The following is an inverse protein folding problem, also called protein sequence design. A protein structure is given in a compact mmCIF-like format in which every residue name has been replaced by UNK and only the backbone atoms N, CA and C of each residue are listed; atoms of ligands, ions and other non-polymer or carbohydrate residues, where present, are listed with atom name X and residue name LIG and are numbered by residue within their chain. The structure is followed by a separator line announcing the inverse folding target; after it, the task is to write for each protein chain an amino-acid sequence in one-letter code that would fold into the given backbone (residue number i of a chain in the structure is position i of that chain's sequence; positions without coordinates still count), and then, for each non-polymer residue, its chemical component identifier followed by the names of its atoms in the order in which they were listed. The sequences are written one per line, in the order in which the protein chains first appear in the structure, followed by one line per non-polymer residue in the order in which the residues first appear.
data_IF_199829544682
#
_entry.id   IF_199829544682
#
_cell.length_a   1.000
_cell.length_b   1.000
_cell.length_c   1.000
_cell.angle_alpha   90.00
_cell.angle_beta   90.00
_cell.angle_gamma   90.00
#
_symmetry.space_group_name_H-M   'P 1'
#
loop_
_entity.id
_entity.type
_entity.pdbx_description
1 polymer ?
#
# COMPACT_ATOMS: atom_id res chain seq x y z
N UNK A 1 14.81 -46.82 -4.54
CA UNK A 1 13.67 -45.18 -4.82
C UNK A 1 13.42 -44.50 -3.96
N UNK A 2 14.15 -43.48 -3.80
CA UNK A 2 14.46 -42.43 -2.81
C UNK A 2 12.93 -41.52 -2.80
N UNK A 3 11.62 -41.57 -2.47
CA UNK A 3 10.94 -40.56 -2.26
C UNK A 3 11.23 -39.36 -1.59
N UNK A 4 11.23 -38.40 -2.12
CA UNK A 4 11.69 -37.24 -2.12
C UNK A 4 10.33 -36.50 -1.85
N UNK A 5 9.81 -35.87 -0.50
CA UNK A 5 8.74 -35.56 0.17
C UNK A 5 8.61 -34.28 -0.48
N UNK A 6 7.66 -33.79 -0.90
CA UNK A 6 7.52 -32.48 -1.09
C UNK A 6 7.56 -31.35 -0.08
N UNK A 7 8.33 -30.54 -0.13
CA UNK A 7 9.03 -29.14 0.37
C UNK A 7 7.77 -28.53 0.89
N UNK A 8 7.51 -28.72 2.40
CA UNK A 8 6.45 -27.89 2.69
C UNK A 8 6.50 -26.41 2.04
N UNK A 9 5.94 -25.61 1.28
CA UNK A 9 6.20 -24.36 0.71
C UNK A 9 5.44 -23.33 2.16
N UNK A 10 6.41 -23.12 3.11
CA UNK A 10 6.45 -22.23 3.76
C UNK A 10 5.52 -20.97 3.51
N UNK A 11 4.31 -21.02 4.06
CA UNK A 11 3.03 -20.22 3.35
C UNK A 11 3.64 -18.81 4.59
N UNK A 12 4.59 -17.61 3.60
CA UNK A 12 5.06 -16.68 4.44
C UNK A 12 4.05 -16.36 5.49
N UNK A 13 4.41 -16.03 6.83
CA UNK A 13 3.38 -15.57 7.32
C UNK A 13 3.21 -13.85 7.32
N UNK A 14 2.07 -13.49 7.48
CA UNK A 14 1.46 -12.36 6.85
C UNK A 14 2.45 -11.03 7.94
N UNK A 15 3.22 -10.32 7.85
CA UNK A 15 3.60 -9.47 8.57
C UNK A 15 2.89 -9.22 9.40
N UNK A 16 2.65 -8.92 10.73
CA UNK A 16 2.00 -8.16 11.95
C UNK A 16 1.88 -6.69 11.49
N UNK A 17 0.60 -6.13 11.87
CA UNK A 17 0.60 -5.25 11.81
C UNK A 17 1.14 -3.65 12.28
N UNK A 18 2.16 -2.67 12.42
CA UNK A 18 2.67 -2.03 12.77
C UNK A 18 1.70 -0.90 13.41
N UNK A 19 2.07 -0.55 14.26
CA UNK A 19 1.22 1.13 14.58
C UNK A 19 2.31 1.86 15.20
N UNK A 20 1.58 3.10 14.59
CA UNK A 20 2.78 4.52 14.80
C UNK A 20 1.71 5.26 16.05
N UNK A 21 2.53 6.66 15.82
CA UNK A 21 1.41 7.12 17.09
C UNK A 21 0.00 7.02 16.85
N UNK A 22 -0.78 7.42 15.99
CA UNK A 22 -2.09 7.95 15.52
C UNK A 22 -2.71 6.51 14.35
N UNK A 23 -1.73 5.67 13.84
CA UNK A 23 -1.92 4.97 12.79
C UNK A 23 -2.07 3.32 12.88
N UNK A 24 -2.48 2.70 12.83
CA UNK A 24 -2.54 0.80 12.15
C UNK A 24 -2.40 1.03 11.04
N UNK A 25 -1.18 0.36 10.82
CA UNK A 25 -0.36 0.29 9.39
C UNK A 25 -0.48 -1.47 9.18
N UNK A 26 -1.20 -1.95 8.68
CA UNK A 26 -1.44 -3.57 7.70
C UNK A 26 -0.93 -3.76 6.73
N UNK A 27 -0.56 -5.13 5.90
CA UNK A 27 -0.81 -5.46 4.63
C UNK A 27 -2.32 -5.54 4.19
N UNK A 28 -2.71 -5.33 3.09
CA UNK A 28 -4.17 -5.38 2.40
C UNK A 28 -4.56 -6.98 2.91
N UNK A 29 -5.60 -6.76 2.87
CA UNK A 29 -6.58 -8.02 2.63
C UNK A 29 -7.62 -8.18 1.08
N UNK A 30 -8.27 -9.15 0.99
CA UNK A 30 -9.10 -9.27 -0.15
C UNK A 30 -10.57 -9.03 0.39
N UNK A 31 -10.64 -8.92 1.25
CA UNK A 31 -11.78 -7.81 2.01
C UNK A 31 -11.84 -6.42 1.98
N UNK A 32 -10.82 -6.09 1.54
CA UNK A 32 -10.09 -4.28 1.72
C UNK A 32 -10.71 -3.46 0.05
N UNK A 33 -11.25 -4.54 -0.75
CA UNK A 33 -11.56 -3.92 -1.94
C UNK A 33 -12.77 -3.01 -2.10
N UNK A 34 -14.11 -3.28 -1.06
CA UNK A 34 -15.00 -2.52 -1.42
C UNK A 34 -14.80 -1.14 -0.92
N UNK A 35 -13.52 -0.87 0.03
CA UNK A 35 -12.72 0.60 0.47
C UNK A 35 -11.93 1.36 -0.48
N UNK A 36 -11.46 0.06 -0.93
CA UNK A 36 -10.37 0.55 -2.00
C UNK A 36 -11.21 1.33 -3.30
N UNK A 37 -12.53 0.59 -3.65
CA UNK A 37 -13.43 0.56 -4.85
C UNK A 37 -13.57 2.32 -4.88
N UNK A 38 -13.96 2.40 -3.40
CA UNK A 38 -14.50 3.71 -3.20
C UNK A 38 -13.87 4.94 -3.05
N UNK A 39 -12.32 4.59 -2.65
CA UNK A 39 -11.13 5.49 -2.93
C UNK A 39 -11.49 5.97 -4.35
N UNK A 40 -11.15 4.99 -5.41
CA UNK A 40 -11.08 5.18 -6.52
C UNK A 40 -11.88 5.60 -7.55
N UNK A 41 -13.45 5.53 -6.68
CA UNK A 41 -14.32 6.62 -7.27
C UNK A 41 -14.63 7.78 -6.61
N UNK A 42 -14.05 8.11 -5.89
CA UNK A 42 -13.93 9.32 -5.50
C UNK A 42 -13.54 10.33 -6.17
N UNK A 43 -14.25 11.16 -7.13
CA UNK A 43 -13.51 12.67 -7.51
C UNK A 43 -12.22 13.29 -7.11
N UNK A 44 -12.44 13.41 -5.81
CA UNK A 44 -11.54 14.36 -5.21
C UNK A 44 -9.86 13.48 -4.92
N UNK A 45 -10.55 12.30 -4.27
CA UNK A 45 -9.26 11.39 -4.46
C UNK A 45 -8.22 11.45 -5.54
N UNK A 46 -8.77 11.39 -6.54
CA UNK A 46 -8.52 10.93 -7.72
C UNK A 46 -7.79 12.02 -9.06
N UNK A 47 -8.23 13.48 -7.96
CA UNK A 47 -8.02 14.61 -8.86
C UNK A 47 -6.58 14.77 -9.48
N UNK A 48 -5.25 14.22 -8.38
CA UNK A 48 -3.84 14.71 -8.48
C UNK A 48 -3.41 13.13 -8.97
N UNK A 49 -3.94 12.07 -9.93
CA UNK A 49 -3.43 10.62 -9.61
C UNK A 49 -2.66 10.78 -11.34
N UNK A 50 -1.30 10.34 -10.61
CA UNK A 50 -0.23 10.47 -12.21
C UNK A 50 -0.57 9.10 -12.47
N UNK A 51 -0.68 8.08 -12.43
CA UNK A 51 -1.11 6.94 -12.15
C UNK A 51 -2.50 6.37 -12.92
N UNK A 52 -3.01 5.78 -13.72
CA UNK A 52 -3.70 5.44 -14.29
C UNK A 52 -4.75 4.80 -12.87
N UNK A 53 -5.78 5.73 -12.68
CA UNK A 53 -6.55 5.08 -11.59
C UNK A 53 -7.54 4.21 -11.65
N UNK A 54 -7.23 2.51 -11.21
CA UNK A 54 -8.27 1.87 -11.54
C UNK A 54 -9.87 1.94 -12.12
N UNK A 55 -10.41 1.74 -13.02
CA UNK A 55 -12.08 1.99 -13.17
C UNK A 55 -12.56 0.91 -13.00
N UNK A 56 -13.34 1.04 -11.39
CA UNK A 56 -14.45 -0.02 -11.62
C UNK A 56 -13.92 -0.84 -10.71
N UNK A 57 -14.63 -1.94 -10.33
CA UNK A 57 -14.28 -3.25 -8.90
C UNK A 57 -13.52 -3.73 -9.88
N UNK A 58 -13.47 -4.47 -11.14
CA UNK A 58 -12.71 -5.35 -11.71
C UNK A 58 -11.10 -5.06 -11.11
N UNK A 59 -11.18 -3.50 -12.13
CA UNK A 59 -9.41 -3.37 -12.06
C UNK A 59 -9.07 -3.21 -10.95
N UNK A 60 -10.01 -2.22 -10.00
CA UNK A 60 -9.49 -2.35 -8.77
C UNK A 60 -9.46 -3.80 -7.89
N UNK A 61 -10.05 -4.56 -8.31
CA UNK A 61 -9.50 -6.12 -7.52
C UNK A 61 -7.86 -6.78 -8.14
N UNK A 62 -7.85 -6.34 -9.45
CA UNK A 62 -6.41 -7.28 -10.25
C UNK A 62 -5.27 -5.64 -9.64
N UNK A 63 -5.57 -4.75 -9.39
CA UNK A 63 -4.64 -3.70 -8.53
C UNK A 63 -4.44 -4.29 -6.70
N UNK A 64 -4.98 -4.71 -6.04
CA UNK A 64 -5.05 -5.74 -4.66
C UNK A 64 -4.49 -6.19 -5.00
N UNK A 65 -4.97 -6.89 -5.84
CA UNK A 65 -3.93 -8.68 -5.86
C UNK A 65 -2.70 -8.52 -6.44
N UNK A 66 -2.14 -7.35 -7.34
CA UNK A 66 -0.86 -7.02 -7.56
C UNK A 66 -0.28 -6.40 -6.21
N UNK A 67 -0.94 -5.93 -4.77
CA UNK A 67 -0.08 -5.23 -3.82
C UNK A 67 -0.15 -6.78 -3.18
N UNK A 68 -1.45 -7.44 -2.66
CA UNK A 68 -1.04 -8.97 -2.09
C UNK A 68 -0.03 -9.57 -2.60
N UNK A 69 0.29 -9.86 -4.07
CA UNK A 69 1.41 -10.48 -4.29
C UNK A 69 2.65 -9.75 -3.98
N UNK A 70 3.09 -8.52 -4.54
CA UNK A 70 3.75 -7.26 -3.80
C UNK A 70 4.51 -8.04 -2.47
N UNK A 71 3.18 -7.93 -1.57
CA UNK A 71 3.98 -8.35 -0.21
C UNK A 71 4.26 -9.90 -0.24
N UNK A 72 3.23 -10.45 -0.64
CA UNK A 72 3.78 -12.06 -0.72
C UNK A 72 5.53 -12.04 -1.13
N UNK A 73 5.90 -11.10 -2.51
CA UNK A 73 7.52 -11.72 -2.85
C UNK A 73 8.52 -10.92 -1.92
N UNK A 74 7.72 -9.78 -1.49
CA UNK A 74 8.77 -8.67 -1.00
C UNK A 74 8.79 -8.64 0.75
N UNK A 75 7.68 -9.12 1.23
CA UNK A 75 7.62 -8.72 2.72
C UNK A 75 7.22 -7.48 3.27
N UNK A 76 7.11 -6.14 2.00
CA UNK A 76 6.81 -4.74 2.12
C UNK A 76 5.47 -4.43 1.44
N UNK A 77 4.87 -3.28 1.41
CA UNK A 77 4.01 -2.82 0.04
C UNK A 77 3.36 -1.60 0.84
N UNK A 78 2.47 -1.47 0.16
CA UNK A 78 1.50 -0.49 0.43
C UNK A 78 0.50 -1.35 1.58
N UNK A 79 0.47 -0.54 2.28
CA UNK A 79 -0.59 -0.82 3.91
C UNK A 79 -2.01 -0.29 3.36
N UNK A 80 -3.17 -1.24 4.27
CA UNK A 80 -4.70 -0.73 4.65
C UNK A 80 -4.01 0.36 5.80
N UNK A 81 -4.63 1.28 5.70
CA UNK A 81 -4.35 2.63 7.04
C UNK A 81 -5.57 2.91 7.77
N UNK A 82 -5.74 2.88 9.26
CA UNK A 82 -7.00 2.77 9.88
C UNK A 82 -6.56 4.25 11.34
N UNK A 83 -6.95 4.42 11.49
CA UNK A 83 -6.39 4.93 12.85
C UNK A 83 -6.35 4.21 14.49
N UNK A 84 -5.72 4.26 15.45
CA UNK A 84 -5.04 3.48 16.53
C UNK A 84 -6.34 3.44 17.03
N UNK A 85 -7.05 4.38 16.94
CA UNK A 85 -8.29 4.31 18.23
C UNK A 85 -9.48 3.53 17.72
N UNK A 86 -9.37 3.85 16.00
CA UNK A 86 -10.78 2.54 15.24
C UNK A 86 -9.92 2.00 13.99
N UNK A 87 -9.46 1.17 14.99
CA UNK A 87 -8.10 0.08 13.79
C UNK A 87 -9.29 -0.75 12.59
N UNK A 88 -10.79 -0.69 12.70
CA UNK A 88 -11.30 -1.56 12.07
C UNK A 88 -11.74 -0.13 10.87
N UNK A 89 -11.77 1.05 11.07
CA UNK A 89 -12.02 2.13 10.45
C UNK A 89 -11.12 2.06 9.30
N UNK A 90 -10.88 1.74 8.18
CA UNK A 90 -9.75 1.95 7.32
C UNK A 90 -9.92 3.33 6.56
N UNK A 91 -8.97 4.19 6.74
CA UNK A 91 -8.96 5.80 6.72
C UNK A 91 -8.43 5.96 4.58
N UNK A 92 -7.39 4.45 4.13
CA UNK A 92 -7.01 4.72 3.10
C UNK A 92 -6.12 4.27 3.03
N UNK A 93 -4.98 4.10 1.87
CA UNK A 93 -3.95 2.97 1.68
C UNK A 93 -2.78 3.75 1.34
N UNK A 94 -1.71 3.24 1.27
CA UNK A 94 -0.38 3.70 0.94
C UNK A 94 0.70 3.14 1.68
N UNK A 95 1.78 3.96 1.30
CA UNK A 95 3.53 3.22 1.70
C UNK A 95 4.16 3.06 0.25
N UNK A 96 5.60 2.17 0.16
CA UNK A 96 5.86 2.07 -0.62
C UNK A 96 6.07 0.01 -1.48
N UNK A 97 5.81 0.62 -2.66
CA UNK A 97 6.26 -0.46 -3.74
C UNK A 97 7.03 -0.35 -4.67
N UNK A 98 7.63 -1.67 -5.22
CA UNK A 98 8.50 -2.08 -6.25
C UNK A 98 7.82 -1.52 -7.45
N UNK A 99 7.42 -0.30 -8.53
CA UNK A 99 6.96 0.25 -9.55
C UNK A 99 7.42 0.54 -10.64
N UNK A 100 7.21 0.62 -12.11
CA UNK A 100 7.94 1.18 -12.94
C UNK A 100 6.34 1.71 -13.47
N UNK A 101 6.61 3.30 -13.26
CA UNK A 101 5.87 4.42 -14.14
C UNK A 101 6.46 5.22 -15.02
N UNK A 102 5.83 5.38 -16.40
CA UNK A 102 6.23 5.65 -17.47
C UNK A 102 7.53 5.93 -17.71
N UNK A 103 8.11 4.59 -17.50
CA UNK A 103 9.65 3.67 -18.07
C UNK A 103 10.19 4.04 -16.92
N UNK A 104 10.31 4.84 -15.50
CA UNK A 104 10.85 4.78 -14.54
C UNK A 104 10.84 3.68 -13.50
N UNK A 105 11.35 2.73 -13.28
CA UNK A 105 11.57 1.79 -12.43
C UNK A 105 12.37 2.11 -10.86
N UNK A 106 11.60 1.66 -10.04
CA UNK A 106 12.30 2.18 -8.42
C UNK A 106 11.13 2.28 -7.29
N UNK A 107 11.65 2.60 -6.57
CA UNK A 107 10.58 2.14 -5.21
C UNK A 107 9.48 3.35 -5.00
N UNK A 108 8.25 3.56 -5.38
CA UNK A 108 7.62 4.19 -5.56
C UNK A 108 6.72 4.32 -4.03
N UNK A 109 6.61 5.63 -3.55
CA UNK A 109 5.57 5.97 -2.27
C UNK A 109 4.00 6.41 -2.82
N UNK A 110 3.33 5.82 -2.52
CA UNK A 110 1.60 5.86 -2.92
C UNK A 110 1.27 6.03 -1.66
N UNK A 111 -0.11 6.95 -1.75
CA UNK A 111 -0.90 7.09 -0.79
C UNK A 111 -2.01 7.36 -1.70
N UNK A 112 -3.84 6.74 -1.05
CA UNK A 112 -5.08 7.16 -0.89
C UNK A 112 -5.93 7.41 0.46
N UNK A 113 -5.93 8.34 0.47
CA UNK A 113 -6.54 8.88 2.04
C UNK A 113 -8.19 9.36 1.65
N UNK A 114 -8.90 9.06 2.57
CA UNK A 114 -10.22 9.12 2.33
C UNK A 114 -10.03 11.05 3.21
N UNK A 115 -10.87 11.95 2.36
CA UNK A 115 -11.39 13.53 2.12
C UNK A 115 -11.69 13.16 3.92
N UNK A 116 -11.81 12.72 4.72
CA UNK A 116 -12.70 12.78 5.72
C UNK A 116 -11.02 12.63 6.91
N UNK A 117 -9.92 12.67 6.48
CA UNK A 117 -9.14 12.48 6.86
C UNK A 117 -7.72 13.02 6.69
N UNK A 118 -8.30 14.29 5.68
CA UNK A 118 -7.40 14.71 4.89
C UNK A 118 -7.20 16.59 6.26
N UNK A 119 -5.80 17.08 5.65
CA UNK A 119 -5.82 18.11 6.68
C UNK A 119 -5.12 17.56 8.05
N UNK A 120 -5.03 16.56 8.31
CA UNK A 120 -4.57 15.78 9.75
C UNK A 120 -3.31 15.41 9.74
N UNK A 121 -2.73 15.66 8.73
CA UNK A 121 -1.25 14.77 8.87
C UNK A 121 -1.22 13.36 8.48
N UNK A 122 -1.72 12.58 8.40
CA UNK A 122 -2.11 11.40 8.70
C UNK A 122 -1.11 10.31 7.64
N UNK A 123 -1.25 11.06 6.56
CA UNK A 123 -0.35 10.71 5.10
C UNK A 123 1.02 10.92 4.95
N UNK A 124 1.48 12.21 5.96
CA UNK A 124 2.44 12.56 6.35
C UNK A 124 3.48 11.33 7.31
N UNK A 125 2.75 11.09 8.45
CA UNK A 125 3.21 10.28 9.21
C UNK A 125 3.30 8.96 9.10
N UNK A 126 2.42 8.16 8.17
CA UNK A 126 2.30 7.24 7.14
C UNK A 126 3.88 7.26 6.30
N UNK A 127 3.71 8.07 5.59
CA UNK A 127 4.96 8.16 4.69
C UNK A 127 6.41 8.45 5.46
N UNK A 128 6.62 9.19 7.09
CA UNK A 128 7.30 9.20 7.45
C UNK A 128 8.00 8.11 7.95
N UNK A 129 6.78 7.02 8.50
CA UNK A 129 7.35 5.79 8.89
C UNK A 129 7.59 4.77 7.23
N UNK A 130 7.43 5.06 6.33
CA UNK A 130 7.50 4.26 5.30
C UNK A 130 9.55 4.46 4.98
N UNK A 131 9.43 5.88 4.96
CA UNK A 131 10.71 6.28 4.61
C UNK A 131 11.90 5.90 5.54
N UNK A 132 11.80 5.73 6.76
CA UNK A 132 12.28 4.82 8.40
C UNK A 132 12.68 3.34 7.46
N UNK A 133 11.42 2.87 6.78
CA UNK A 133 11.97 1.09 6.02
C UNK A 133 12.38 1.35 4.99
N UNK A 134 12.67 2.54 4.15
CA UNK A 134 13.19 2.45 3.28
C UNK A 134 14.84 2.83 3.15
N UNK A 135 15.23 4.24 3.76
CA UNK A 135 16.37 4.61 4.07
C UNK A 135 17.18 3.73 4.95
N UNK A 136 16.26 3.47 6.82
CA UNK A 136 17.12 2.88 7.70
C UNK A 136 17.09 0.97 7.25
N UNK A 137 16.36 0.86 7.16
CA UNK A 137 16.54 -1.09 6.85
C UNK A 137 16.90 -1.04 5.62
N UNK A 138 16.06 -0.26 4.34
CA UNK A 138 16.75 -1.49 3.01
C UNK A 138 17.68 -0.48 2.59
N UNK A 139 17.76 0.67 3.11
CA UNK A 139 19.33 1.47 3.15
C UNK A 139 19.32 1.38 1.19
N UNK A 140 18.44 2.20 0.71
CA UNK A 140 17.65 2.24 -0.91
C UNK A 140 17.99 3.68 -1.09
N UNK A 141 19.06 4.27 -1.87
CA UNK A 141 19.34 5.55 -2.55
C UNK A 141 18.55 6.50 -2.66
N UNK A 142 17.29 6.42 -3.19
CA UNK A 142 15.78 7.16 -3.90
C UNK A 142 14.97 6.16 -3.46
N UNK A 143 13.57 7.06 -3.20
CA UNK A 143 12.13 6.72 -3.40
C UNK A 143 11.48 7.90 -4.66
N UNK A 144 10.87 7.32 -5.34
CA UNK A 144 9.83 8.01 -6.04
C UNK A 144 8.82 8.15 -5.52
N UNK A 145 7.93 9.44 -6.27
CA UNK A 145 6.51 9.54 -6.71
C UNK A 145 5.95 10.31 -7.86
N UNK A 146 4.94 9.60 -8.50
CA UNK A 146 4.16 10.19 -9.54
C UNK A 146 2.96 11.09 -9.24
N UNK A 147 2.98 12.71 -9.52
CA UNK A 147 1.59 13.53 -9.66
C UNK A 147 1.56 14.24 -10.23
N UNK A 148 0.29 14.31 -10.75
CA UNK A 148 0.16 15.41 -11.84
C UNK A 148 0.32 16.63 -11.39
N UNK A 149 0.86 17.52 -12.55
CA UNK A 149 0.57 19.19 -12.15
C UNK A 149 -1.00 19.82 -11.78
N UNK A 150 -0.78 20.69 -10.74
CA UNK A 150 -1.88 21.43 -10.42
C UNK A 150 -2.23 22.27 -11.63
#
# INVERSE_FOLDING_TARGET
MVLIEPRDTFAAATPAAMVTHRLVLRPPRPSDLDILTALYADPAVTRFCAAATPNGRAATETQLAGWLAHWQAHGFGHWAIAERDRPDGLIGFGGLMQRSVAGHAGLYLYYRISPQAWGRGLASEMALHAFEQAFGQRRVPAVCAAVLPS
#
